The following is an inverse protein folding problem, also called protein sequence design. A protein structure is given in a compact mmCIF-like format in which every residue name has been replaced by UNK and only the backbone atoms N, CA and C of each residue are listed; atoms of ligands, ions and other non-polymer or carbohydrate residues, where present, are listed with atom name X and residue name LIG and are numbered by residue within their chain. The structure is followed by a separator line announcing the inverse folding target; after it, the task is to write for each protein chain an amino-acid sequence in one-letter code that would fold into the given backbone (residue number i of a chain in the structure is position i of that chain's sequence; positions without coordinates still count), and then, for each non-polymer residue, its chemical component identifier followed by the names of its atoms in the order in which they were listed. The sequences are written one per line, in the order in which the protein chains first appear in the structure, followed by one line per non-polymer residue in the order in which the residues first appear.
data_IF_184512788058
#
_entry.id   IF_184512788058
#
_cell.length_a   1.000
_cell.length_b   1.000
_cell.length_c   1.000
_cell.angle_alpha   90.00
_cell.angle_beta   90.00
_cell.angle_gamma   90.00
#
_symmetry.space_group_name_H-M   'P 1'
#
loop_
_entity.id
_entity.type
_entity.pdbx_description
1 polymer ?
#
# COMPACT_ATOMS: atom_id res chain seq x y z
N UNK A 1 -27.28 0.55 16.52
CA UNK A 1 -26.80 1.29 15.97
C UNK A 1 -28.65 1.94 15.91
N UNK A 2 -29.09 3.31 16.92
CA UNK A 2 -30.10 4.19 16.45
C UNK A 2 -29.91 4.45 15.16
N UNK A 3 -31.27 4.12 14.65
CA UNK A 3 -31.35 4.55 13.63
C UNK A 3 -31.57 6.27 12.97
N UNK A 4 -30.58 7.12 12.50
CA UNK A 4 -31.02 8.39 12.53
C UNK A 4 -32.43 8.63 12.12
N UNK A 5 -32.73 9.74 12.56
CA UNK A 5 -34.13 9.72 11.57
C UNK A 5 -34.41 11.34 11.32
N UNK A 6 -34.65 11.60 9.96
CA UNK A 6 -34.86 13.08 9.68
C UNK A 6 -35.26 14.04 10.13
N UNK A 7 -34.72 15.17 10.26
CA UNK A 7 -35.55 15.94 11.78
C UNK A 7 -36.66 16.37 10.69
N UNK A 8 -37.07 16.72 9.41
CA UNK A 8 -37.92 17.19 9.03
C UNK A 8 -38.61 15.87 8.16
N UNK A 9 -39.74 15.66 7.60
CA UNK A 9 -40.45 14.91 6.87
C UNK A 9 -40.17 15.15 5.40
N UNK A 10 -39.76 14.00 4.31
CA UNK A 10 -39.34 13.90 3.30
C UNK A 10 -37.83 14.42 3.49
N UNK A 11 -37.48 14.72 4.07
CA UNK A 11 -35.82 14.85 4.21
C UNK A 11 -34.96 13.17 3.81
N UNK A 12 -33.60 13.18 3.53
CA UNK A 12 -33.12 12.03 3.36
C UNK A 12 -31.67 11.65 3.59
N UNK A 13 -31.53 10.79 4.75
CA UNK A 13 -30.13 11.09 4.88
C UNK A 13 -29.05 10.01 4.54
N UNK A 14 -28.23 10.31 3.96
CA UNK A 14 -27.30 9.93 3.15
C UNK A 14 -25.91 9.83 3.73
N UNK A 15 -24.92 9.04 4.31
CA UNK A 15 -23.51 9.33 5.30
C UNK A 15 -23.35 10.30 6.59
N UNK A 16 -24.39 10.08 7.06
CA UNK A 16 -24.71 10.92 8.17
C UNK A 16 -25.14 12.52 7.76
N UNK A 17 -25.52 12.77 6.13
CA UNK A 17 -26.09 14.37 6.61
C UNK A 17 -27.12 14.13 6.45
N UNK A 18 -28.15 15.08 6.33
CA UNK A 18 -29.82 15.11 5.75
C UNK A 18 -29.50 15.93 4.62
N UNK A 19 -30.24 16.16 3.94
CA UNK A 19 -30.55 16.39 2.43
C UNK A 19 -31.92 16.67 2.09
N UNK A 20 -32.31 17.66 1.72
CA UNK A 20 -33.58 18.23 0.97
C UNK A 20 -34.21 17.69 -0.06
N UNK A 21 -35.62 17.77 -0.68
CA UNK A 21 -35.92 17.07 -1.84
C UNK A 21 -34.92 17.29 -3.16
N UNK A 22 -34.11 18.83 -2.83
CA UNK A 22 -33.18 19.69 -4.07
C UNK A 22 -31.83 18.95 -4.08
N UNK A 23 -31.69 17.94 -2.93
CA UNK A 23 -30.05 17.70 -2.53
C UNK A 23 -29.20 18.54 -2.05
N UNK A 24 -29.85 19.63 -1.53
CA UNK A 24 -28.83 20.48 -0.50
C UNK A 24 -28.79 20.07 1.20
N UNK A 25 -27.51 20.11 1.46
CA UNK A 25 -27.34 19.73 2.82
C UNK A 25 -28.17 20.47 3.88
N UNK A 26 -29.01 20.03 4.85
CA UNK A 26 -29.68 20.83 5.81
C UNK A 26 -29.57 20.94 7.04
N UNK A 27 -28.99 19.11 7.27
CA UNK A 27 -28.28 19.42 8.88
C UNK A 27 -26.95 18.00 8.75
N UNK A 28 -26.03 17.53 9.81
CA UNK A 28 -25.32 16.79 10.02
C UNK A 28 -25.26 16.18 11.10
N UNK A 29 -25.47 14.94 11.23
CA UNK A 29 -24.97 13.43 12.65
C UNK A 29 -23.56 13.64 12.76
N UNK A 30 -23.31 14.48 13.77
CA UNK A 30 -21.85 14.13 13.65
C UNK A 30 -21.51 12.86 15.24
N UNK A 31 -21.00 11.99 15.14
CA UNK A 31 -20.19 10.73 16.14
C UNK A 31 -19.78 11.65 16.86
N UNK A 32 -20.05 11.33 18.03
CA UNK A 32 -18.93 11.82 19.64
C UNK A 32 -18.63 10.32 19.83
N UNK A 33 -17.06 10.71 20.00
CA UNK A 33 -16.38 9.73 20.55
C UNK A 33 -15.70 9.99 22.43
N UNK A 34 -15.99 9.44 22.94
CA UNK A 34 -15.11 9.53 24.04
C UNK A 34 -13.96 9.76 24.75
N UNK A 35 -12.77 9.78 25.46
CA UNK A 35 -11.61 10.36 25.14
C UNK A 35 -10.69 9.16 25.18
N UNK A 36 -11.28 7.90 25.41
CA UNK A 36 -10.72 6.70 24.83
C UNK A 36 -10.57 6.43 23.61
N UNK A 37 -11.63 6.81 22.48
CA UNK A 37 -11.56 6.72 21.32
C UNK A 37 -12.26 5.86 21.04
N UNK A 38 -13.05 4.89 21.21
CA UNK A 38 -14.22 3.97 21.77
C UNK A 38 -15.52 3.71 21.69
N UNK A 39 -15.01 4.41 23.10
CA UNK A 39 -16.57 4.37 23.20
C UNK A 39 -17.46 5.43 22.18
N UNK A 40 -18.53 5.05 21.17
CA UNK A 40 -19.80 6.04 21.25
C UNK A 40 -20.21 6.47 21.56
N UNK A 41 -20.77 7.80 21.88
CA UNK A 41 -21.82 8.46 22.29
C UNK A 41 -23.06 8.83 20.73
N UNK A 42 -24.26 8.87 21.31
CA UNK A 42 -25.16 9.28 20.54
C UNK A 42 -24.68 10.27 19.45
N UNK A 43 -24.96 10.36 17.87
CA UNK A 43 -24.61 12.09 17.08
C UNK A 43 -25.47 12.78 17.32
N UNK A 44 -24.78 13.91 17.41
CA UNK A 44 -25.54 15.22 17.70
C UNK A 44 -25.74 15.73 16.26
N UNK A 45 -26.70 16.12 16.17
CA UNK A 45 -27.14 17.03 14.93
C UNK A 45 -26.75 18.55 15.08
N UNK A 46 -25.89 19.08 13.98
CA UNK A 46 -25.93 20.53 13.58
C UNK A 46 -26.10 20.71 12.24
N UNK A 47 -26.98 22.02 12.30
CA UNK A 47 -27.72 22.19 11.54
C UNK A 47 -26.46 23.10 10.04
N UNK A 48 -26.93 22.75 9.00
CA UNK A 48 -25.63 23.02 7.97
C UNK A 48 -24.69 24.61 7.97
N UNK A 49 -26.21 25.39 8.45
CA UNK A 49 -25.02 26.38 8.21
C UNK A 49 -24.65 27.16 9.57
N UNK A 50 -24.01 26.06 10.59
CA UNK A 50 -23.19 26.03 11.30
C UNK A 50 -22.03 24.98 11.31
N UNK A 51 -21.52 24.28 10.43
CA UNK A 51 -20.72 23.41 9.59
C UNK A 51 -20.42 23.78 7.92
N UNK A 52 -18.90 23.80 8.37
CA UNK A 52 -18.29 24.32 6.69
C UNK A 52 -18.13 23.03 6.46
N UNK A 53 -18.58 22.39 5.19
CA UNK A 53 -18.33 20.69 4.90
C UNK A 53 -17.86 21.14 3.40
N UNK A 54 -16.11 20.91 3.47
CA UNK A 54 -15.47 21.44 2.49
C UNK A 54 -15.32 19.90 1.81
N UNK A 55 -15.57 19.88 0.45
CA UNK A 55 -15.55 18.89 -0.32
C UNK A 55 -15.08 19.10 -2.13
N UNK A 56 -14.14 18.82 -3.25
CA UNK A 56 -14.54 19.29 -3.98
C UNK A 56 -15.65 17.89 -5.14
N UNK A 57 -16.38 18.83 -5.73
CA UNK A 57 -17.79 17.89 -6.34
C UNK A 57 -17.41 17.52 -7.54
N UNK A 58 -17.37 16.24 -8.22
CA UNK A 58 -16.77 15.90 -9.62
C UNK A 58 -17.99 16.11 -10.15
N UNK A 59 -19.23 15.65 -9.64
CA UNK A 59 -20.64 15.67 -10.60
C UNK A 59 -21.98 16.21 -9.97
N UNK A 60 -22.33 16.45 -10.79
CA UNK A 60 -23.40 17.52 -9.88
C UNK A 60 -24.28 16.85 -9.13
N UNK A 61 -24.61 15.28 -9.07
CA UNK A 61 -25.28 14.36 -8.32
C UNK A 61 -24.42 13.90 -7.22
N UNK A 62 -23.50 14.32 -6.54
CA UNK A 62 -22.51 14.15 -5.96
C UNK A 62 -22.78 14.27 -4.48
N UNK A 63 -22.90 13.40 -3.64
CA UNK A 63 -23.45 14.11 -1.76
C UNK A 63 -22.49 13.94 -0.71
N UNK A 64 -21.28 12.84 -1.73
CA UNK A 64 -19.94 13.19 -0.61
C UNK A 64 -18.77 13.19 -1.24
N UNK A 65 -17.91 13.75 -0.68
CA UNK A 65 -16.54 13.27 -1.44
C UNK A 65 -16.19 11.88 -1.74
N UNK A 66 -15.69 11.62 -2.75
CA UNK A 66 -14.63 9.97 -2.91
C UNK A 66 -13.18 10.79 -2.62
N UNK A 67 -12.14 10.46 -2.15
CA UNK A 67 -11.04 10.76 -1.43
C UNK A 67 -10.06 10.99 -3.18
N UNK A 68 -9.49 11.61 -3.27
CA UNK A 68 -8.61 11.74 -4.72
C UNK A 68 -7.48 10.75 -4.67
N UNK A 69 -6.82 10.58 -3.62
CA UNK A 69 -6.61 9.50 -3.12
C UNK A 69 -7.33 7.22 -3.66
N UNK A 70 -8.63 7.38 -4.01
CA UNK A 70 -9.12 6.14 -4.05
C UNK A 70 -8.82 5.88 -5.80
N UNK A 71 -7.90 6.37 -6.36
CA UNK A 71 -7.50 5.26 -8.02
C UNK A 71 -6.15 4.83 -7.47
N UNK A 72 -5.15 5.27 -6.55
CA UNK A 72 -4.32 5.26 -6.12
C UNK A 72 -3.59 4.14 -5.17
N UNK A 73 -4.71 3.78 -4.06
CA UNK A 73 -4.86 3.29 -2.90
C UNK A 73 -4.45 1.98 -3.48
N UNK A 74 -4.91 1.44 -4.52
CA UNK A 74 -4.55 -0.15 -5.16
C UNK A 74 -3.13 -0.16 -5.68
N UNK A 75 -2.66 0.75 -5.87
CA UNK A 75 -1.44 1.20 -6.57
C UNK A 75 -0.22 1.23 -5.45
N UNK A 76 -0.24 1.67 -4.76
CA UNK A 76 0.23 1.84 -3.69
C UNK A 76 0.42 0.91 -2.67
N UNK A 77 -0.68 -0.12 -2.30
CA UNK A 77 -0.49 -1.28 -1.97
C UNK A 77 0.31 -2.40 -2.49
N UNK A 78 -0.05 -2.67 -4.20
CA UNK A 78 0.77 -3.08 -5.25
C UNK A 78 2.21 -2.86 -4.92
N UNK A 79 2.67 -1.99 -4.83
CA UNK A 79 4.20 -1.45 -4.50
C UNK A 79 4.12 -1.97 -3.52
N UNK A 80 3.52 -2.36 -2.67
CA UNK A 80 3.93 -2.56 -0.94
C UNK A 80 4.07 -4.30 -1.14
N UNK A 81 3.00 -4.99 -1.65
CA UNK A 81 3.34 -5.97 -1.67
C UNK A 81 4.12 -6.84 -2.64
N UNK A 82 4.34 -6.03 -3.55
CA UNK A 82 6.12 -6.00 -4.37
C UNK A 82 7.11 -6.10 -3.99
N UNK A 83 7.28 -5.58 -3.06
CA UNK A 83 8.57 -4.64 -2.14
C UNK A 83 9.15 -5.71 -1.27
N UNK A 84 7.86 -6.67 -0.49
CA UNK A 84 7.53 -7.08 0.32
C UNK A 84 8.15 -8.61 -0.26
N UNK A 85 7.80 -8.75 -1.46
CA UNK A 85 7.83 -10.32 -2.52
C UNK A 85 9.60 -10.06 -2.70
N UNK A 86 10.02 -8.88 -2.87
CA UNK A 86 11.16 -8.92 -3.94
C UNK A 86 12.12 -9.07 -2.09
N UNK A 87 11.95 -8.15 -0.88
CA UNK A 87 12.97 -8.09 0.15
C UNK A 87 12.82 -10.02 0.01
N UNK A 88 11.95 -10.56 0.64
CA UNK A 88 11.78 -12.00 0.94
C UNK A 88 12.79 -13.19 -0.14
N UNK A 89 12.47 -12.24 -1.68
CA UNK A 89 13.35 -13.20 -2.45
C UNK A 89 14.73 -13.08 -2.36
N UNK A 90 15.40 -12.22 -2.49
CA UNK A 90 16.88 -11.19 -1.96
C UNK A 90 17.33 -12.02 -0.73
N UNK A 91 16.33 -12.53 0.40
CA UNK A 91 16.70 -12.49 1.69
C UNK A 91 16.55 -14.59 1.01
N UNK A 92 16.28 -14.83 0.50
CA UNK A 92 16.29 -16.19 0.35
C UNK A 92 17.51 -16.19 -0.55
N UNK A 93 17.69 -15.68 -1.68
CA UNK A 93 19.05 -16.07 -2.63
C UNK A 93 20.36 -15.74 -1.59
N UNK A 94 20.40 -14.75 -0.90
CA UNK A 94 21.41 -14.59 -0.08
C UNK A 94 21.53 -15.68 0.96
N UNK A 95 20.55 -16.47 1.32
CA UNK A 95 20.87 -17.34 2.35
C UNK A 95 21.71 -18.99 1.48
N UNK A 96 21.58 -18.45 -0.09
CA UNK A 96 22.49 -19.67 -0.63
C UNK A 96 21.62 -20.67 -0.40
N UNK A 97 20.31 -21.09 -1.22
CA UNK A 97 19.54 -22.28 -1.00
C UNK A 97 20.20 -23.74 -1.66
N UNK A 98 20.85 -24.04 -0.83
CA UNK A 98 21.52 -25.51 -1.45
C UNK A 98 20.28 -26.55 -1.73
N UNK A 99 19.85 -27.33 -2.58
CA UNK A 99 19.78 -28.72 -2.98
C UNK A 99 20.47 -29.88 -3.66
N UNK A 100 20.39 -30.73 -2.28
CA UNK A 100 21.48 -32.03 -2.64
C UNK A 100 20.27 -33.22 -2.86
N UNK A 101 20.81 -33.34 -3.69
CA UNK A 101 20.37 -34.49 -5.23
C UNK A 101 20.89 -35.74 -4.92
N UNK A 102 20.47 -36.77 -4.01
CA UNK A 102 20.98 -38.23 -3.77
C UNK A 102 20.94 -39.11 -4.95
N UNK A 103 22.03 -39.48 -5.61
CA UNK A 103 22.15 -40.23 -6.33
C UNK A 103 21.96 -41.41 -5.98
N UNK A 104 21.46 -42.50 -5.91
CA UNK A 104 20.86 -43.81 -5.61
C UNK A 104 22.45 -44.36 -5.87
N UNK A 105 23.04 -44.88 -4.82
CA UNK A 105 24.29 -45.45 -4.79
C UNK A 105 24.66 -46.58 -5.96
N UNK A 106 25.16 -46.09 -6.76
CA UNK A 106 25.57 -47.51 -8.06
C UNK A 106 26.07 -48.62 -7.03
N UNK A 107 25.47 -49.51 -6.75
CA UNK A 107 25.93 -50.80 -5.79
C UNK A 107 26.69 -51.91 -6.83
N UNK A 108 27.65 -51.65 -7.21
CA UNK A 108 28.67 -52.60 -8.00
C UNK A 108 27.63 -54.09 -7.20
N UNK A 109 27.09 -54.45 -8.17
CA UNK A 109 26.54 -55.96 -8.25
C UNK A 109 28.00 -56.31 -8.21
N UNK A 110 28.23 -56.88 -6.74
CA UNK A 110 30.04 -58.01 -7.06
C UNK A 110 28.70 -59.45 -7.44
N UNK A 111 29.43 -59.83 -8.43
CA UNK A 111 28.37 -61.42 -8.91
C UNK A 111 29.13 -62.30 -8.09
N UNK A 112 30.48 -62.32 -7.31
CA UNK A 112 30.85 -63.03 -6.80
C UNK A 112 31.05 -63.28 -5.30
N UNK A 113 30.48 -62.12 -4.38
CA UNK A 113 30.11 -61.52 -3.28
C UNK A 113 29.50 -62.34 -2.58
N UNK A 114 29.70 -63.42 -1.60
CA UNK A 114 28.59 -63.34 -0.41
C UNK A 114 29.32 -62.39 0.37
N UNK A 115 28.66 -61.21 0.19
CA UNK A 115 28.79 -59.84 1.31
C UNK A 115 27.58 -60.04 2.19
N UNK A 116 28.04 -60.15 3.90
CA UNK A 116 27.20 -59.25 4.55
C UNK A 116 26.63 -58.21 4.08
N UNK A 117 25.80 -57.85 3.98
CA UNK A 117 25.18 -56.24 4.10
C UNK A 117 25.53 -56.02 5.78
N UNK A 118 26.48 -54.96 5.30
CA UNK A 118 27.38 -54.19 6.03
C UNK A 118 26.55 -53.13 6.84
N UNK A 119 25.97 -53.61 7.66
CA UNK A 119 25.06 -52.62 8.73
C UNK A 119 25.55 -51.14 8.34
N UNK A 120 24.85 -49.72 8.35
CA UNK A 120 25.46 -48.90 8.72
C UNK A 120 26.82 -48.26 7.60
N UNK A 121 26.86 -47.95 6.75
CA UNK A 121 27.36 -46.45 6.35
C UNK A 121 26.48 -45.32 6.81
N UNK A 122 27.23 -44.96 7.60
CA UNK A 122 26.23 -43.54 8.12
C UNK A 122 26.47 -42.30 7.23
N UNK A 123 25.24 -42.76 6.53
CA UNK A 123 24.82 -41.09 5.68
C UNK A 123 24.23 -40.31 6.08
N UNK A 124 24.95 -39.23 6.21
CA UNK A 124 24.83 -37.80 7.12
C UNK A 124 23.07 -37.70 6.09
N UNK A 125 22.02 -37.88 7.31
CA UNK A 125 20.95 -37.05 7.48
C UNK A 125 20.89 -35.80 7.04
N UNK A 126 20.05 -35.16 6.27
CA UNK A 126 19.86 -33.28 6.20
C UNK A 126 18.58 -33.43 6.92
N UNK A 127 17.54 -34.28 6.57
CA UNK A 127 16.04 -33.81 7.52
C UNK A 127 16.60 -32.86 8.57
N UNK A 128 15.58 -32.11 8.95
CA UNK A 128 15.75 -31.05 10.29
C UNK A 128 17.19 -30.55 10.19
N UNK A 129 17.66 -30.04 9.56
CA UNK A 129 19.08 -29.26 9.47
C UNK A 129 18.82 -27.72 8.46
N UNK A 130 18.86 -26.58 9.22
CA UNK A 130 18.93 -25.54 8.81
C UNK A 130 20.01 -24.92 8.06
N UNK A 131 19.73 -24.25 6.77
CA UNK A 131 20.94 -23.60 6.29
C UNK A 131 21.21 -22.08 6.52
N UNK A 132 22.64 -21.60 6.68
CA UNK A 132 23.10 -21.01 7.70
C UNK A 132 23.99 -20.45 6.12
N UNK A 133 24.23 -18.82 6.17
CA UNK A 133 24.86 -18.43 5.25
C UNK A 133 26.51 -18.47 5.48
N UNK A 134 26.89 -18.69 4.24
CA UNK A 134 28.41 -19.24 4.15
C UNK A 134 28.66 -20.88 4.73
N UNK A 135 28.12 -21.22 5.51
CA UNK A 135 27.85 -22.80 5.76
C UNK A 135 28.78 -24.00 4.44
N UNK A 136 29.77 -24.49 5.00
CA UNK A 136 30.39 -25.26 4.25
C UNK A 136 30.47 -26.58 5.05
N UNK A 137 29.43 -27.63 3.76
CA UNK A 137 29.17 -29.10 4.79
C UNK A 137 29.56 -29.98 3.46
N UNK A 138 30.33 -31.10 3.81
CA UNK A 138 30.70 -32.42 3.48
C UNK A 138 29.37 -33.09 2.81
N UNK A 139 29.27 -33.64 1.59
CA UNK A 139 28.15 -34.37 1.17
C UNK A 139 28.54 -36.06 1.40
N UNK A 140 27.33 -36.81 0.80
CA UNK A 140 27.78 -38.37 0.73
C UNK A 140 28.08 -38.75 -0.83
N UNK A 141 29.02 -39.28 -0.39
CA UNK A 141 29.93 -39.68 -2.06
C UNK A 141 27.96 -40.12 -3.14
N UNK A 142 28.35 -39.62 -4.69
CA UNK A 142 27.35 -39.68 -5.09
C UNK A 142 25.84 -38.82 -4.98
N UNK A 143 26.12 -37.64 -3.93
CA UNK A 143 25.25 -36.63 -3.47
C UNK A 143 25.85 -35.52 -4.66
N UNK A 144 24.67 -34.73 -5.58
CA UNK A 144 25.14 -33.98 -6.16
C UNK A 144 24.14 -32.10 -5.58
N UNK A 145 25.16 -31.50 -5.37
CA UNK A 145 24.44 -30.26 -5.44
C UNK A 145 24.13 -29.36 -6.42
N UNK A 146 22.72 -29.17 -6.65
CA UNK A 146 22.12 -28.15 -7.36
C UNK A 146 21.55 -27.04 -6.87
N UNK A 147 22.34 -25.87 -6.84
CA UNK A 147 22.00 -24.99 -6.71
C UNK A 147 20.61 -24.63 -7.22
N UNK A 148 19.41 -23.94 -6.43
CA UNK A 148 18.92 -23.41 -6.93
C UNK A 148 18.56 -22.15 -7.06
N UNK A 149 19.13 -21.24 -8.16
CA UNK A 149 19.34 -19.62 -8.47
C UNK A 149 17.79 -19.50 -9.04
N UNK A 150 17.15 -18.70 -8.19
CA UNK A 150 15.91 -18.35 -8.60
C UNK A 150 16.23 -16.81 -10.00
N UNK A 151 16.71 -17.59 -10.80
CA UNK A 151 16.81 -16.00 -11.61
C UNK A 151 15.56 -15.05 -12.40
N UNK A 152 15.14 -14.63 -11.31
CA UNK A 152 14.40 -13.70 -11.70
C UNK A 152 14.69 -12.26 -11.86
N UNK A 153 14.33 -11.83 -12.22
CA UNK A 153 14.95 -9.97 -13.27
C UNK A 153 14.95 -9.13 -11.99
N UNK A 154 15.89 -9.33 -11.49
CA UNK A 154 16.84 -7.70 -10.45
C UNK A 154 16.19 -6.39 -11.00
N UNK A 155 16.50 -6.27 -12.60
CA UNK A 155 16.27 -5.12 -12.94
C UNK A 155 14.87 -4.73 -13.13
N UNK A 156 14.16 -5.84 -13.35
CA UNK A 156 12.71 -5.49 -13.30
C UNK A 156 11.90 -4.61 -12.39
N UNK A 157 12.26 -5.06 -10.78
CA UNK A 157 11.57 -4.71 -9.70
C UNK A 157 11.75 -3.31 -9.74
N UNK A 158 13.03 -2.54 -10.16
CA UNK A 158 13.37 -1.15 -10.05
C UNK A 158 12.45 -0.09 -11.10
N UNK A 159 12.10 -0.98 -11.91
CA UNK A 159 11.29 -0.50 -13.23
C UNK A 159 10.00 -0.70 -12.95
N UNK A 160 9.55 -1.69 -12.51
CA UNK A 160 8.11 -1.90 -12.07
C UNK A 160 7.74 -0.70 -10.46
N UNK A 161 8.93 -0.47 -9.93
CA UNK A 161 8.56 0.25 -8.84
C UNK A 161 8.23 1.81 -9.17
N UNK A 162 9.44 2.20 -10.19
CA UNK A 162 9.22 3.66 -10.54
C UNK A 162 7.88 3.49 -11.59
N UNK A 163 7.19 2.85 -12.41
CA UNK A 163 6.34 2.55 -13.18
C UNK A 163 4.86 2.77 -12.08
N UNK A 164 4.94 2.27 -10.95
CA UNK A 164 3.72 2.22 -10.13
C UNK A 164 3.62 3.55 -9.66
N UNK A 165 5.24 4.16 -8.88
CA UNK A 165 5.53 5.53 -8.69
C UNK A 165 4.84 6.42 -9.20
N UNK A 166 5.16 6.77 -10.67
CA UNK A 166 4.84 7.65 -11.49
C UNK A 166 3.58 7.53 -11.97
N UNK A 167 2.57 6.36 -11.84
CA UNK A 167 1.32 5.90 -12.14
C UNK A 167 -0.01 6.36 -10.87
N UNK A 168 1.16 6.60 -9.68
CA UNK A 168 0.37 6.94 -8.74
C UNK A 168 0.72 8.38 -8.52
N UNK A 169 1.40 9.37 -8.90
CA UNK A 169 1.55 10.68 -9.24
C UNK A 169 0.51 11.13 -10.41
N UNK A 170 0.69 10.37 -11.50
CA UNK A 170 -0.20 11.02 -12.25
C UNK A 170 -1.49 11.01 -12.07
N UNK A 171 -1.90 9.86 -10.98
CA UNK A 171 -3.42 10.19 -9.61
C UNK A 171 -3.50 10.66 -9.58
N UNK A 172 -2.32 11.51 -8.49
CA UNK A 172 -2.88 12.94 -7.62
C UNK A 172 -2.67 13.84 -8.45
N UNK A 173 -2.09 14.00 -9.45
CA UNK A 173 -2.33 15.50 -10.63
C UNK A 173 -0.48 15.90 -10.51
N UNK A 174 0.61 15.25 -9.90
CA UNK A 174 1.45 15.37 -9.30
C UNK A 174 2.37 14.55 -10.10
N UNK A 175 3.89 15.34 -10.55
CA UNK A 175 5.25 14.85 -10.77
C UNK A 175 5.80 13.49 -10.20
N UNK A 176 6.63 12.60 -11.07
CA UNK A 176 7.31 11.46 -10.29
C UNK A 176 7.98 11.99 -9.04
N UNK A 177 8.95 13.06 -9.88
CA UNK A 177 9.59 13.93 -8.55
C UNK A 177 9.33 13.95 -7.18
N UNK A 178 7.87 14.81 -7.53
CA UNK A 178 7.65 15.32 -6.08
C UNK A 178 7.02 13.86 -5.32
N UNK A 179 6.57 12.65 -6.08
CA UNK A 179 6.35 11.52 -5.02
C UNK A 179 7.29 10.69 -4.83
N UNK A 180 8.47 10.48 -5.47
CA UNK A 180 9.68 9.91 -5.48
C UNK A 180 10.77 10.26 -4.72
N UNK A 181 10.95 11.57 -4.87
CA UNK A 181 12.21 12.50 -4.29
C UNK A 181 13.25 12.01 -5.13
N UNK A 182 13.02 11.43 -6.17
CA UNK A 182 14.09 10.71 -6.89
C UNK A 182 14.53 11.76 -8.10
N UNK A 183 15.98 12.39 -8.33
CA UNK A 183 16.03 13.41 -8.80
C UNK A 183 17.09 13.33 -9.81
N UNK A 184 17.30 11.94 -10.05
CA UNK A 184 18.59 10.67 -10.69
C UNK A 184 18.62 10.97 -11.76
N UNK A 185 17.59 10.69 -12.44
CA UNK A 185 17.69 11.18 -14.36
C UNK A 185 16.61 12.17 -14.38
N UNK A 186 16.88 13.10 -14.22
CA UNK A 186 15.93 14.23 -14.24
C UNK A 186 16.92 15.03 -14.68
N UNK A 187 17.30 16.26 -15.74
CA UNK A 187 17.54 17.89 -15.86
C UNK A 187 16.98 19.13 -15.49
N UNK A 188 17.89 19.94 -15.00
CA UNK A 188 17.22 20.71 -14.35
C UNK A 188 15.39 21.71 -15.41
N UNK A 189 16.06 21.34 -16.64
CA UNK A 189 15.04 21.94 -17.43
C UNK A 189 13.50 20.91 -17.48
N UNK A 190 13.87 19.35 -17.48
CA UNK A 190 12.71 18.86 -16.64
C UNK A 190 12.22 18.70 -15.79
N UNK A 191 12.88 18.82 -14.24
CA UNK A 191 12.47 19.03 -12.87
C UNK A 191 11.74 20.07 -13.16
N UNK A 192 12.41 21.80 -13.76
CA UNK A 192 11.57 22.59 -13.92
C UNK A 192 10.17 22.83 -14.32
N UNK A 193 10.10 22.43 -15.33
CA UNK A 193 8.77 22.29 -16.07
C UNK A 193 7.51 20.94 -14.89
N UNK A 194 8.15 20.00 -14.11
CA UNK A 194 7.18 19.72 -13.70
C UNK A 194 7.10 20.77 -12.28
N UNK A 195 8.11 20.98 -11.91
CA UNK A 195 7.41 22.24 -10.83
C UNK A 195 6.58 23.04 -10.95
N UNK A 196 6.57 23.71 -12.56
CA UNK A 196 5.69 24.38 -12.88
C UNK A 196 4.16 23.69 -13.53
N UNK A 197 4.25 22.57 -13.57
CA UNK A 197 3.03 21.78 -13.77
C UNK A 197 2.40 21.23 -12.47
N UNK A 198 3.18 20.74 -11.06
CA UNK A 198 2.73 20.29 -10.01
C UNK A 198 2.08 22.12 -9.63
N UNK A 199 2.56 23.06 -9.77
CA UNK A 199 2.35 24.23 -9.15
C UNK A 199 0.90 24.75 -9.60
N UNK A 200 0.17 24.30 -10.79
CA UNK A 200 -1.08 24.48 -11.58
C UNK A 200 -2.39 23.63 -10.65
N UNK A 201 -1.38 22.19 -9.97
CA UNK A 201 -2.71 21.57 -9.57
C UNK A 201 -2.71 22.18 -8.28
N UNK A 202 -1.45 22.87 -7.59
CA UNK A 202 -1.40 23.32 -5.89
C UNK A 202 -2.43 24.31 -5.97
N UNK A 203 -2.10 25.10 -6.96
CA UNK A 203 -2.99 26.28 -7.27
C UNK A 203 -4.72 25.95 -6.82
N UNK A 204 -5.09 25.02 -7.56
CA UNK A 204 -6.50 25.03 -7.64
C UNK A 204 -6.97 24.62 -6.35
N UNK A 205 -5.96 23.90 -5.87
CA UNK A 205 -6.02 23.08 -4.17
C UNK A 205 -6.77 24.38 -3.63
N UNK A 206 -5.41 25.47 -3.52
CA UNK A 206 -5.37 26.83 -2.65
C UNK A 206 -6.10 27.57 -2.93
N UNK A 207 -6.79 27.80 -4.01
CA UNK A 207 -7.76 28.83 -4.27
C UNK A 207 -9.32 28.07 -3.41
N UNK A 208 -9.56 26.84 -3.24
CA UNK A 208 -10.45 26.29 -2.83
C UNK A 208 -10.35 26.68 -1.20
N UNK A 209 -9.00 26.39 -0.76
CA UNK A 209 -8.76 26.47 0.99
C UNK A 209 -8.65 27.61 1.19
N UNK A 210 -8.49 28.71 0.09
CA UNK A 210 -8.65 30.07 0.47
C UNK A 210 -10.02 30.86 0.98
N UNK A 211 -11.47 30.05 0.04
CA UNK A 211 -12.52 29.94 0.27
C UNK A 211 -12.93 29.74 1.51
N UNK A 212 -12.85 28.63 1.71
CA UNK A 212 -13.03 28.50 3.17
C UNK A 212 -12.44 29.20 4.58
N UNK A 213 -10.79 29.76 4.15
CA UNK A 213 -10.42 30.61 5.08
C UNK A 213 -10.94 31.51 5.37
N UNK A 214 -11.57 32.09 4.11
CA UNK A 214 -12.37 33.32 4.19
C UNK A 214 -13.75 33.20 4.55
N UNK A 215 -14.68 32.00 4.49
CA UNK A 215 -15.44 32.00 5.43
C UNK A 215 -15.37 31.84 7.25
N UNK A 216 -14.57 31.08 7.26
CA UNK A 216 -13.89 30.69 8.99
C UNK A 216 -13.60 32.33 9.41
N UNK A 217 -13.09 32.67 8.65
CA UNK A 217 -12.74 34.27 9.04
C UNK A 217 -13.77 35.62 9.13
N UNK A 218 -14.98 35.71 8.13
CA UNK A 218 -15.47 36.12 8.58
C UNK A 218 -16.38 35.93 9.66
N UNK A 219 -16.64 34.38 10.04
CA UNK A 219 -17.95 33.91 11.00
C UNK A 219 -16.67 34.42 12.43
N UNK A 220 -15.58 34.54 12.05
CA UNK A 220 -14.60 34.53 13.71
C UNK A 220 -15.04 36.21 13.94
N UNK A 221 -14.54 37.38 12.63
CA UNK A 221 -14.93 38.65 13.23
C UNK A 221 -16.63 39.10 13.53
N UNK A 222 -17.53 38.35 12.88
CA UNK A 222 -18.97 38.62 13.45
C UNK A 222 -18.99 38.27 14.67
N UNK A 223 -18.37 37.31 15.12
CA UNK A 223 -18.78 36.93 16.61
C UNK A 223 -17.84 37.31 17.39
N UNK A 224 -17.11 38.41 17.05
CA UNK A 224 -15.97 39.03 18.13
C UNK A 224 -16.23 40.55 18.16
N UNK A 225 -17.33 41.06 17.36
CA UNK A 225 -18.18 42.12 17.15
C UNK A 225 -19.64 41.95 18.21
#
# INVERSE_FOLDING_TARGET
LTAMQPKEAGNKIIGGIEYNAFNKPVGYFIRQYDIDGFSQREPVYVEAKDVIFYFTKNRPSQLREISDMAPTIPRIRDINEFMMAVSVKERIEACLAVFIKKALPTSGINPYGRGNASAGDPRISYEGKTISPGMIKEMNAGDEVQVVNPSGQGSDATNFAKLQQRLVGAGQGISYEAVSRDMAESTYSSTRQGLIEDELTYKEEKELLMEILDEIYETFVISAV
#
